data_IF_053715836195
#
_entry.id   IF_053715836195
#
_cell.length_a   1.000
_cell.length_b   1.000
_cell.length_c   1.000
_cell.angle_alpha   90.00
_cell.angle_beta   90.00
_cell.angle_gamma   90.00
#
_symmetry.space_group_name_H-M   'P 1'
#
loop_
_entity.id
_entity.type
_entity.pdbx_description
1 polymer ?
#
# COMPACT_ATOMS: atom_id res chain seq x y z
N UNK A 1 -6.45 -0.20 16.82
CA UNK A 1 -6.15 0.82 17.21
C UNK A 1 -4.24 0.92 18.26
N UNK A 2 -3.67 1.63 17.49
CA UNK A 2 -2.11 1.60 17.72
C UNK A 2 -1.92 1.79 19.01
N UNK A 3 -1.13 0.90 19.57
CA UNK A 3 -0.43 1.26 20.71
C UNK A 3 0.50 2.06 21.16
N UNK A 4 0.73 2.40 22.16
CA UNK A 4 2.49 3.41 22.01
C UNK A 4 3.59 1.55 21.94
N UNK A 5 3.25 0.83 22.76
CA UNK A 5 4.13 0.04 22.74
C UNK A 5 4.64 -0.82 20.99
N UNK A 6 2.95 -1.18 20.93
CA UNK A 6 3.39 -1.45 19.02
C UNK A 6 4.03 -0.51 17.88
N UNK A 7 3.90 0.89 17.87
CA UNK A 7 4.38 2.27 17.68
C UNK A 7 5.76 2.19 17.63
N UNK A 8 6.20 2.00 18.60
CA UNK A 8 7.90 2.08 19.55
C UNK A 8 8.51 0.73 18.75
N UNK A 9 8.13 -0.02 18.67
CA UNK A 9 8.41 -1.86 18.43
C UNK A 9 9.22 -1.15 16.69
N UNK A 10 7.79 -1.10 16.07
CA UNK A 10 7.47 -0.72 14.45
C UNK A 10 8.81 0.29 13.98
N UNK A 11 8.64 1.53 14.60
CA UNK A 11 9.79 2.36 14.49
C UNK A 11 11.08 1.94 14.70
N UNK A 12 11.45 1.02 15.68
CA UNK A 12 12.82 0.35 15.92
C UNK A 12 13.60 -0.62 15.17
N UNK A 13 12.05 -1.27 14.52
CA UNK A 13 12.38 -1.58 13.35
C UNK A 13 12.23 -1.84 12.05
N UNK A 14 11.83 -0.47 11.72
CA UNK A 14 11.86 0.05 9.74
C UNK A 14 13.02 0.44 9.69
N UNK A 15 13.08 -0.27 8.23
CA UNK A 15 14.15 0.28 7.36
C UNK A 15 13.50 2.09 6.97
N UNK A 16 14.30 2.46 6.13
CA UNK A 16 14.23 3.77 5.83
C UNK A 16 15.41 3.96 4.75
N UNK A 17 15.11 5.03 3.68
CA UNK A 17 15.98 5.17 2.99
C UNK A 17 17.08 6.06 3.19
N UNK A 18 18.23 5.80 2.99
CA UNK A 18 19.18 7.17 2.80
C UNK A 18 20.06 7.35 4.18
N UNK A 19 19.97 6.16 5.22
CA UNK A 19 20.70 5.97 6.59
C UNK A 19 22.01 5.67 6.21
N UNK A 20 23.03 6.66 6.99
CA UNK A 20 24.56 6.87 6.80
C UNK A 20 24.93 5.78 6.85
N UNK A 21 25.49 4.85 6.52
CA UNK A 21 26.45 3.59 7.13
C UNK A 21 27.22 3.29 7.96
N UNK A 22 27.93 4.68 8.98
CA UNK A 22 28.66 4.71 9.63
C UNK A 22 27.43 5.04 11.25
N UNK A 23 26.36 5.00 11.46
CA UNK A 23 25.71 5.46 12.27
C UNK A 23 25.67 4.09 12.58
N UNK A 24 25.77 4.43 14.38
CA UNK A 24 25.69 3.75 15.20
C UNK A 24 24.11 3.35 15.37
N UNK A 25 23.34 2.20 16.26
CA UNK A 25 22.05 2.23 16.14
C UNK A 25 21.50 3.35 17.32
N UNK A 26 22.12 3.66 18.39
CA UNK A 26 21.42 5.04 19.13
C UNK A 26 21.32 6.29 17.45
N UNK A 27 22.52 6.78 16.98
CA UNK A 27 22.08 7.53 15.81
C UNK A 27 21.26 7.35 14.96
N UNK A 28 21.01 6.01 14.61
CA UNK A 28 20.37 5.31 13.50
C UNK A 28 18.58 5.90 14.01
N UNK A 29 18.36 5.69 15.54
CA UNK A 29 17.16 5.51 16.18
C UNK A 29 17.02 7.58 15.87
N UNK A 30 17.68 8.33 16.30
CA UNK A 30 17.92 9.62 16.31
C UNK A 30 17.62 10.47 14.75
N UNK A 31 18.03 9.63 13.45
CA UNK A 31 18.26 9.84 12.36
C UNK A 31 16.44 9.64 11.84
N UNK A 32 16.09 8.59 12.44
CA UNK A 32 14.98 7.92 11.89
C UNK A 32 13.83 8.90 12.62
N UNK A 33 14.02 9.35 13.69
CA UNK A 33 13.06 10.45 14.58
C UNK A 33 13.30 11.53 14.20
N UNK A 34 14.27 11.81 13.15
CA UNK A 34 13.75 13.29 12.72
C UNK A 34 13.19 13.59 11.44
N UNK A 35 13.59 11.78 10.74
CA UNK A 35 12.44 12.09 9.50
C UNK A 35 11.10 12.00 9.56
N UNK A 36 10.55 11.31 10.86
CA UNK A 36 9.17 11.32 11.39
C UNK A 36 8.61 13.16 11.93
N UNK A 37 10.25 14.14 12.21
CA UNK A 37 9.54 15.64 12.66
C UNK A 37 9.87 15.62 14.20
N UNK A 38 10.23 14.79 14.18
CA UNK A 38 11.22 14.60 16.02
C UNK A 38 12.42 15.14 16.37
N UNK A 39 12.56 15.91 16.96
CA UNK A 39 14.31 16.56 17.22
C UNK A 39 15.40 15.32 17.77
N UNK A 40 14.74 14.04 18.51
CA UNK A 40 15.66 13.01 18.76
C UNK A 40 14.94 11.95 19.14
N UNK A 41 15.11 10.68 19.08
CA UNK A 41 14.59 9.37 19.39
C UNK A 41 13.66 9.32 21.09
N UNK A 42 14.41 9.98 22.02
CA UNK A 42 14.10 10.49 22.86
C UNK A 42 12.82 11.41 23.10
N UNK A 43 12.70 12.20 22.60
CA UNK A 43 11.73 13.04 22.28
C UNK A 43 10.51 12.64 21.34
N UNK A 44 10.65 11.87 20.38
CA UNK A 44 9.28 11.24 19.99
C UNK A 44 8.78 10.11 21.24
N UNK A 45 10.27 9.06 21.87
CA UNK A 45 9.24 8.26 23.02
C UNK A 45 8.48 9.16 23.91
N UNK A 46 9.15 10.24 24.59
CA UNK A 46 8.10 11.09 25.62
C UNK A 46 7.01 11.78 25.13
N UNK A 47 6.83 11.87 23.71
CA UNK A 47 5.20 12.45 23.20
C UNK A 47 4.39 11.17 22.80
N UNK A 48 4.79 10.28 22.56
CA UNK A 48 3.94 8.58 22.65
C UNK A 48 3.61 8.44 23.72
N UNK A 49 4.03 8.14 24.83
CA UNK A 49 4.22 7.63 25.94
C UNK A 49 3.49 9.35 27.06
N UNK A 50 3.32 9.74 26.81
CA UNK A 50 2.71 11.51 27.60
C UNK A 50 2.05 11.80 26.78
N UNK A 51 1.02 11.36 25.74
CA UNK A 51 -0.10 11.79 24.95
C UNK A 51 -1.13 11.78 25.82
N UNK A 52 -2.05 13.19 25.49
CA UNK A 52 -3.04 13.11 26.33
C UNK A 52 -4.44 12.13 26.31
N UNK A 53 -4.84 12.01 26.80
CA UNK A 53 -5.58 10.39 26.22
C UNK A 53 -7.27 11.00 25.30
N UNK A 54 -7.18 12.25 25.50
CA UNK A 54 -8.11 12.29 24.19
C UNK A 54 -7.89 12.33 22.80
N UNK A 55 -6.15 12.33 22.32
CA UNK A 55 -6.01 12.92 21.50
C UNK A 55 -4.85 11.39 21.45
N UNK A 56 -4.67 10.58 21.89
CA UNK A 56 -3.49 9.71 22.21
C UNK A 56 -3.62 8.87 20.97
N UNK A 57 -5.42 8.91 20.71
CA UNK A 57 -5.35 7.41 19.12
C UNK A 57 -4.94 8.24 18.35
N UNK A 58 -5.43 9.25 17.54
CA UNK A 58 -5.46 10.65 16.59
C UNK A 58 -3.34 10.84 16.41
N UNK A 59 -2.75 10.93 17.22
CA UNK A 59 -1.38 11.08 17.42
C UNK A 59 -0.69 10.10 17.13
N UNK A 60 -1.16 8.53 17.39
CA UNK A 60 -0.63 7.43 17.25
C UNK A 60 -1.03 6.99 15.90
N UNK A 61 -2.22 7.14 15.40
CA UNK A 61 -2.84 6.97 13.87
C UNK A 61 -1.89 7.86 12.98
N UNK A 62 -1.40 9.11 13.21
CA UNK A 62 -1.13 10.03 12.23
C UNK A 62 0.77 9.33 12.29
N UNK A 63 1.18 9.12 13.37
CA UNK A 63 2.44 8.54 13.44
C UNK A 63 2.63 7.45 12.93
N UNK A 64 1.70 6.39 12.85
CA UNK A 64 1.84 5.15 12.16
C UNK A 64 1.56 5.53 10.73
N UNK A 65 0.49 6.13 10.54
CA UNK A 65 0.63 6.30 9.06
C UNK A 65 2.09 7.29 8.45
N UNK A 66 2.88 8.14 8.99
CA UNK A 66 4.24 8.47 8.58
C UNK A 66 4.92 7.38 8.78
N UNK A 67 5.28 6.93 9.73
CA UNK A 67 6.10 5.40 9.68
C UNK A 67 6.12 4.41 8.33
N UNK A 68 4.63 4.01 7.99
CA UNK A 68 4.03 3.59 6.91
C UNK A 68 4.69 4.35 5.60
N UNK A 69 4.57 5.40 5.71
CA UNK A 69 5.01 6.83 4.22
C UNK A 69 6.59 6.27 4.09
N UNK A 70 7.21 6.24 5.35
CA UNK A 70 8.42 6.44 5.67
C UNK A 70 9.49 4.93 5.08
N UNK A 71 8.76 3.78 6.09
CA UNK A 71 9.60 2.75 5.37
C UNK A 71 9.51 2.17 4.74
N UNK A 72 11.05 1.43 4.39
CA UNK A 72 11.07 0.34 3.39
C UNK A 72 10.73 -0.38 3.52
N UNK A 73 10.09 -1.85 2.21
CA UNK A 73 10.62 -3.15 2.58
C UNK A 73 11.47 -4.40 2.72
N UNK A 74 11.31 -5.55 3.46
CA UNK A 74 12.74 -6.54 3.00
C UNK A 74 12.97 -6.24 1.50
N UNK A 75 14.25 -6.79 1.28
CA UNK A 75 14.33 -6.84 -0.05
C UNK A 75 13.71 -7.91 -1.02
N UNK A 76 13.32 -9.04 -0.57
CA UNK A 76 12.95 -10.24 -0.80
C UNK A 76 11.57 -10.35 -0.89
N UNK A 77 11.15 -9.30 0.04
CA UNK A 77 8.87 -9.01 0.05
C UNK A 77 8.44 -8.18 -0.82
N UNK A 78 7.59 -9.67 -1.32
CA UNK A 78 6.63 -9.19 -2.59
C UNK A 78 5.30 -8.18 -2.43
N UNK A 79 4.56 -7.49 -2.68
CA UNK A 79 3.32 -6.84 -2.30
C UNK A 79 2.70 -6.49 -3.98
N UNK A 80 1.06 -6.46 -3.64
CA UNK A 80 0.59 -5.86 -4.43
C UNK A 80 0.09 -3.94 -3.94
N UNK A 81 0.72 -3.57 -5.48
CA UNK A 81 -0.10 -1.97 -4.63
C UNK A 81 -1.47 -1.84 -5.31
N UNK A 82 -2.39 -0.99 -4.37
CA UNK A 82 -3.04 -0.92 -4.20
C UNK A 82 -3.79 1.01 -3.72
N UNK A 83 -4.88 1.09 -3.96
CA UNK A 83 -5.31 2.64 -3.81
C UNK A 83 -6.74 2.22 -3.55
N UNK A 84 -7.08 3.22 -2.44
CA UNK A 84 -9.14 3.54 -2.04
C UNK A 84 -9.07 4.74 -3.08
N UNK A 85 -10.14 4.63 -3.68
CA UNK A 85 -10.88 5.59 -4.15
C UNK A 85 -12.03 6.17 -3.23
N UNK A 86 -12.52 7.35 -3.72
CA UNK A 86 -12.88 8.20 -2.89
C UNK A 86 -14.36 7.45 -2.47
N UNK A 87 -14.88 6.60 -2.70
CA UNK A 87 -16.02 5.88 -2.95
C UNK A 87 -15.82 4.52 -2.12
N UNK A 88 -15.06 4.45 -1.29
CA UNK A 88 -14.32 3.23 -0.76
C UNK A 88 -14.09 2.42 -1.91
N UNK A 89 -13.74 1.81 -2.87
CA UNK A 89 -13.67 1.23 -3.36
C UNK A 89 -12.06 1.01 -3.86
N UNK A 90 -11.81 -0.39 -3.83
CA UNK A 90 -10.29 -0.78 -3.48
C UNK A 90 -9.40 -0.93 -5.13
N UNK A 91 -8.80 -0.17 -6.05
CA UNK A 91 -8.05 -0.65 -7.04
C UNK A 91 -6.94 -1.22 -6.81
N UNK A 92 -6.30 -2.35 -7.33
CA UNK A 92 -5.26 -2.91 -7.55
C UNK A 92 -4.35 -2.85 -8.99
N UNK A 93 -3.35 -2.73 -9.31
CA UNK A 93 -2.68 -3.13 -9.93
C UNK A 93 -2.66 -4.41 -10.73
N UNK A 94 -2.81 -4.52 -11.85
CA UNK A 94 -3.61 -6.31 -12.26
C UNK A 94 -2.89 -6.64 -13.86
N UNK A 95 -3.48 -7.35 -14.22
CA UNK A 95 -3.00 -8.42 -15.44
C UNK A 95 -4.34 -9.14 -15.91
N UNK A 96 -4.53 -8.44 -17.13
CA UNK A 96 -5.09 -9.79 -18.01
C UNK A 96 -5.28 -11.13 -18.27
N UNK A 97 -5.84 -11.97 -17.50
CA UNK A 97 -5.64 -13.08 -17.81
C UNK A 97 -6.95 -14.27 -18.87
N UNK A 98 -7.46 -13.74 -19.31
CA UNK A 98 -9.03 -14.26 -19.87
C UNK A 98 -9.96 -13.31 -20.59
N UNK A 99 -11.17 -13.57 -20.90
CA UNK A 99 -12.73 -13.20 -21.02
C UNK A 99 -13.33 -13.83 -20.35
N UNK A 100 -14.71 -13.37 -19.50
CA UNK A 100 -15.66 -14.32 -19.06
C UNK A 100 -16.90 -14.84 -20.62
N UNK A 101 -17.88 -15.05 -19.59
CA UNK A 101 -18.63 -15.64 -20.33
C UNK A 101 -20.01 -14.29 -21.23
N UNK A 102 -19.81 -13.20 -20.44
CA UNK A 102 -20.00 -12.01 -20.90
C UNK A 102 -19.47 -11.12 -21.82
N UNK A 103 -17.94 -11.55 -22.06
CA UNK A 103 -17.00 -11.28 -22.69
C UNK A 103 -16.72 -9.73 -22.18
N UNK A 104 -16.79 -9.60 -20.58
CA UNK A 104 -15.94 -8.59 -19.67
C UNK A 104 -14.30 -9.06 -19.58
N UNK A 105 -13.82 -8.70 -19.15
CA UNK A 105 -12.00 -8.29 -19.04
C UNK A 105 -11.89 -9.18 -17.43
N UNK A 106 -11.30 -10.84 -17.69
CA UNK A 106 -10.89 -11.23 -16.59
C UNK A 106 -9.50 -10.51 -15.77
N UNK A 107 -9.18 -10.19 -15.21
CA UNK A 107 -7.99 -9.39 -14.64
C UNK A 107 -7.60 -10.19 -13.14
N UNK A 108 -6.48 -10.50 -13.18
CA UNK A 108 -5.60 -10.76 -11.66
C UNK A 108 -4.97 -9.94 -11.33
N UNK A 109 -4.51 -9.58 -10.01
CA UNK A 109 -3.95 -8.97 -8.86
C UNK A 109 -2.22 -9.58 -9.67
N UNK A 110 -2.07 -8.12 -9.86
CA UNK A 110 -0.35 -8.32 -9.82
C UNK A 110 0.51 -8.15 -8.62
N UNK A 111 1.41 -9.46 -8.65
CA UNK A 111 2.06 -9.30 -7.25
C UNK A 111 3.48 -8.91 -8.26
N UNK A 112 4.56 -8.57 -7.17
CA UNK A 112 5.87 -8.31 -6.98
C UNK A 112 6.23 -6.97 -7.16
N UNK A 113 5.44 -6.39 -6.89
CA UNK A 113 5.44 -4.56 -6.49
C UNK A 113 6.38 -4.68 -5.14
N UNK A 114 7.74 -4.98 -5.50
CA UNK A 114 9.10 -4.21 -4.66
C UNK A 114 9.48 -3.04 -4.07
N UNK A 115 10.98 -3.37 -3.47
CA UNK A 115 11.53 -2.21 -2.92
C UNK A 115 11.38 -0.96 -3.98
N UNK A 116 12.77 -1.70 -5.32
CA UNK A 116 12.84 -0.45 -5.88
C UNK A 116 11.61 -0.19 -6.78
N UNK A 117 10.65 -0.79 -6.49
CA UNK A 117 9.15 0.18 -7.09
C UNK A 117 8.44 1.18 -6.33
N UNK A 118 8.68 0.60 -4.88
CA UNK A 118 8.24 1.25 -4.17
C UNK A 118 9.44 2.93 -4.05
N UNK A 119 10.11 2.62 -3.91
CA UNK A 119 11.19 4.04 -3.93
C UNK A 119 10.80 5.00 -5.31
N UNK A 120 10.88 4.92 -6.59
CA UNK A 120 10.81 4.82 -7.85
C UNK A 120 9.06 5.40 -7.47
N UNK A 121 8.20 4.47 -6.83
CA UNK A 121 6.94 5.07 -6.83
C UNK A 121 6.80 6.49 -5.86
N UNK A 122 7.45 6.65 -4.70
CA UNK A 122 7.39 7.66 -3.90
C UNK A 122 8.25 8.94 -4.06
N UNK A 123 9.05 8.61 -5.61
CA UNK A 123 9.88 9.59 -5.75
C UNK A 123 9.19 10.51 -6.70
N UNK A 124 8.18 9.77 -7.94
CA UNK A 124 7.62 10.23 -8.78
C UNK A 124 6.40 10.99 -8.58
N UNK A 125 5.64 10.30 -7.40
CA UNK A 125 4.06 10.71 -7.51
C UNK A 125 4.34 11.60 -5.92
N UNK A 126 3.87 12.62 -5.75
CA UNK A 126 2.90 13.41 -4.79
C UNK A 126 2.18 12.84 -3.78
N UNK A 127 1.11 12.11 -4.00
CA UNK A 127 0.59 11.33 -3.41
C UNK A 127 1.27 10.13 -2.35
N UNK A 128 1.28 9.66 -1.14
CA UNK A 128 1.86 8.79 -0.54
C UNK A 128 1.44 7.57 -0.71
N UNK A 129 2.72 6.87 -0.72
CA UNK A 129 2.67 5.22 -1.02
C UNK A 129 2.74 4.52 0.68
N UNK A 130 1.79 4.17 1.63
CA UNK A 130 1.99 3.30 2.41
C UNK A 130 2.58 1.93 2.35
N UNK A 131 4.31 1.33 2.45
CA UNK A 131 4.08 0.34 3.10
C UNK A 131 3.54 -0.39 4.34
N UNK A 132 2.51 -1.19 4.06
CA UNK A 132 1.85 -2.07 5.11
C UNK A 132 2.47 -3.08 5.07
N UNK A 133 2.40 -3.91 7.00
CA UNK A 133 2.78 -5.03 7.23
C UNK A 133 1.46 -5.97 7.43
N UNK A 134 0.47 -5.53 7.99
CA UNK A 134 -0.36 -6.20 8.88
C UNK A 134 -1.60 -5.86 8.59
N UNK A 135 -2.92 -6.43 9.03
CA UNK A 135 -4.01 -5.93 9.28
C UNK A 135 -4.26 -5.09 10.10
N UNK A 136 -4.07 -4.70 10.90
CA UNK A 136 -4.43 -3.61 11.61
C UNK A 136 -4.03 -2.31 10.80
N UNK A 137 -2.89 -2.17 10.32
CA UNK A 137 -2.62 -1.09 9.12
C UNK A 137 -3.59 -1.35 7.82
N UNK A 138 -3.63 -2.07 7.29
CA UNK A 138 -4.65 -2.51 6.41
C UNK A 138 -5.80 -1.52 6.59
N UNK A 139 -6.58 -2.09 7.83
CA UNK A 139 -8.02 -1.59 7.96
C UNK A 139 -7.87 0.23 8.00
N UNK A 140 -6.39 0.80 9.00
CA UNK A 140 -6.09 2.26 8.91
C UNK A 140 -6.34 2.70 7.54
N UNK A 141 -5.99 1.98 6.68
CA UNK A 141 -5.66 2.71 5.22
C UNK A 141 -6.79 2.78 4.60
N UNK A 142 -7.61 1.71 5.13
CA UNK A 142 -8.97 1.41 4.10
C UNK A 142 -10.01 2.62 5.05
N UNK A 143 -9.68 2.39 6.17
CA UNK A 143 -11.32 3.82 6.82
C UNK A 143 -10.50 5.32 6.83
N UNK A 144 -8.91 5.50 7.19
CA UNK A 144 -8.60 6.55 7.44
C UNK A 144 -7.69 7.55 6.72
N UNK A 145 -6.36 6.46 6.13
CA UNK A 145 -5.61 7.53 5.42
C UNK A 145 -5.98 7.71 4.01
N UNK A 146 -6.13 6.64 3.42
CA UNK A 146 -6.85 6.78 2.32
C UNK A 146 -5.55 6.17 0.92
N UNK A 147 -5.30 6.88 -0.11
CA UNK A 147 -4.28 7.37 -0.85
C UNK A 147 -3.51 5.44 -1.43
N UNK A 148 -2.46 5.49 -2.34
CA UNK A 148 -1.62 4.33 -2.55
C UNK A 148 -0.83 3.83 -1.18
N UNK A 149 -1.11 2.13 -1.31
CA UNK A 149 -0.39 1.48 -0.35
C UNK A 149 0.25 -0.14 -1.11
N UNK A 150 1.23 0.01 -0.90
CA UNK A 150 1.96 -1.72 -1.10
C UNK A 150 1.39 -2.43 0.25
N UNK A 151 0.31 -3.52 -0.20
CA UNK A 151 -0.12 -4.51 0.69
C UNK A 151 1.11 -5.83 0.43
N UNK A 152 1.50 -6.29 1.56
CA UNK A 152 2.48 -7.23 1.58
C UNK A 152 1.24 -8.75 0.70
N UNK A 153 1.76 -9.60 -0.05
CA UNK A 153 0.51 -10.25 -0.50
C UNK A 153 0.18 -11.52 -0.10
N UNK A 154 0.53 -11.74 1.34
CA UNK A 154 -0.05 -12.87 1.93
C UNK A 154 -1.39 -12.13 2.83
N UNK A 155 -1.12 -10.87 2.94
CA UNK A 155 -2.36 -9.59 3.87
C UNK A 155 -3.24 -9.94 2.50
N UNK A 156 -2.59 -9.38 1.81
CA UNK A 156 -3.72 -9.12 0.64
C UNK A 156 -4.60 -10.41 0.42
N UNK A 157 -4.10 -11.51 -0.22
CA UNK A 157 -4.86 -12.55 0.00
C UNK A 157 -6.04 -12.97 1.14
N UNK A 158 -5.56 -12.51 2.13
CA UNK A 158 -6.73 -12.90 3.56
C UNK A 158 -7.86 -11.94 3.47
N UNK A 159 -7.21 -10.76 3.06
CA UNK A 159 -8.40 -9.59 3.09
C UNK A 159 -9.48 -9.46 1.64
N UNK A 160 -8.89 -9.70 0.49
CA UNK A 160 -9.15 -9.53 -0.58
C UNK A 160 -8.98 -10.89 -1.34
N UNK A 161 -9.22 -12.16 -0.99
CA UNK A 161 -8.84 -13.28 -2.32
C UNK A 161 -9.46 -13.45 -3.53
N UNK A 162 -10.60 -12.96 -3.34
CA UNK A 162 -11.31 -12.92 -5.26
C UNK A 162 -10.39 -12.64 -6.02
N UNK A 163 -9.48 -11.18 -5.37
CA UNK A 163 -8.44 -10.66 -7.13
C UNK A 163 -7.23 -11.58 -7.56
N UNK A 164 -6.94 -12.57 -6.54
CA UNK A 164 -5.97 -13.70 -6.82
C UNK A 164 -6.70 -14.83 -7.23
N UNK A 165 -7.85 -15.02 -7.46
CA UNK A 165 -8.57 -16.85 -7.92
C UNK A 165 -9.24 -16.08 -8.84
N UNK A 166 -9.07 -15.91 -10.21
CA UNK A 166 -10.30 -15.08 -11.22
C UNK A 166 -10.18 -16.43 -12.36
N UNK A 167 -9.02 -17.20 -11.98
CA UNK A 167 -9.38 -18.09 -13.45
C UNK A 167 -10.23 -18.94 -13.92
N UNK A 168 -11.09 -19.55 -12.67
CA UNK A 168 -12.62 -19.74 -12.72
C UNK A 168 -13.26 -18.80 -13.56
N UNK A 169 -13.34 -17.72 -13.54
CA UNK A 169 -14.57 -16.73 -14.73
C UNK A 169 -13.87 -16.79 -15.65
N UNK A 170 -12.59 -17.28 -16.39
CA UNK A 170 -12.30 -17.24 -17.95
C UNK A 170 -12.97 -17.84 -18.27
N UNK A 171 -13.66 -18.26 -19.97
CA UNK A 171 -14.59 -18.42 -20.29
C UNK A 171 -13.26 -19.62 -21.35
N UNK A 172 -13.91 -20.74 -21.63
CA UNK A 172 -13.19 -21.71 -22.28
C UNK A 172 -13.48 -20.85 -24.25
N UNK A 173 -14.42 -20.63 -24.02
CA UNK A 173 -15.44 -19.97 -25.57
C UNK A 173 -16.06 -18.80 -25.91
N UNK A 174 -15.04 -17.78 -24.63
CA UNK A 174 -15.35 -16.32 -25.44
C UNK A 174 -16.13 -15.91 -26.32
N UNK A 175 -17.41 -15.20 -26.00
CA UNK A 175 -17.99 -14.07 -27.29
C UNK A 175 -17.46 -13.17 -27.73
N UNK A 176 -16.89 -13.54 -28.84
CA UNK A 176 -15.69 -12.59 -29.46
C UNK A 176 -16.21 -11.30 -30.21
N UNK A 177 -17.30 -11.89 -30.79
CA UNK A 177 -18.45 -11.20 -31.55
C UNK A 177 -18.49 -9.96 -30.78
N UNK A 178 -19.62 -10.18 -29.37
CA UNK A 178 -19.49 -9.01 -28.18
C UNK A 178 -18.34 -8.43 -27.78
N UNK A 179 -17.66 -9.20 -27.55
CA UNK A 179 -15.80 -8.73 -27.12
C UNK A 179 -15.36 -7.59 -28.15
N UNK A 180 -15.78 -7.38 -29.89
CA UNK A 180 -15.35 -6.86 -30.58
C UNK A 180 -15.93 -5.49 -30.89
N UNK A 181 -17.65 -5.68 -30.30
CA UNK A 181 -18.46 -4.43 -30.17
C UNK A 181 -17.92 -3.68 -29.18
N UNK A 182 -17.63 -4.31 -28.05
CA UNK A 182 -17.04 -3.88 -26.71
C UNK A 182 -16.27 -2.67 -26.68
N UNK A 183 -14.65 -3.45 -27.31
CA UNK A 183 -14.01 -2.80 -27.40
C UNK A 183 -14.01 -1.76 -28.62
N UNK A 184 -14.88 -2.13 -29.53
CA UNK A 184 -15.06 -0.64 -30.74
C UNK A 184 -15.87 0.68 -29.98
N UNK A 185 -16.89 -0.05 -29.07
CA UNK A 185 -17.72 1.02 -28.44
C UNK A 185 -16.93 2.01 -26.97
N UNK A 186 -15.64 1.10 -26.29
CA UNK A 186 -15.15 2.02 -25.42
C UNK A 186 -14.22 2.67 -26.32
N UNK A 187 -13.66 2.15 -27.42
CA UNK A 187 -12.38 2.57 -28.31
C UNK A 187 -13.09 4.21 -29.04
N UNK A 188 -14.12 4.46 -28.80
CA UNK A 188 -15.01 5.25 -29.67
C UNK A 188 -15.67 6.37 -28.19
N UNK A 189 -15.37 5.71 -27.58
CA UNK A 189 -15.85 6.28 -25.95
C UNK A 189 -14.25 7.61 -25.51
N UNK A 190 -13.36 6.75 -25.75
CA UNK A 190 -11.99 7.35 -26.01
C UNK A 190 -11.94 8.23 -26.87
N UNK A 191 -12.57 8.55 -27.66
CA UNK A 191 -11.68 9.15 -29.16
C UNK A 191 -11.09 8.79 -29.79
N UNK A 192 -10.60 7.31 -29.88
CA UNK A 192 -9.88 6.59 -30.61
C UNK A 192 -10.64 6.39 -31.88
N UNK A 193 -9.79 6.40 -32.96
CA UNK A 193 -10.15 5.47 -34.43
C UNK A 193 -9.34 4.50 -34.72
N UNK A 194 -10.24 3.31 -34.97
CA UNK A 194 -9.71 2.21 -35.28
C UNK A 194 -8.84 2.39 -37.05
#
# INVERSE_FOLDING_TARGET
MFTAEFILSTFKSMEVADVPEHLTHAQTLDFKAKLLGFAHYHHLKTNLEKAPADRAAHIHDALMQKICAARLPHPESSHVRMVVHDDEDVGFDSYWIGWDAQGDEVRQARTGFGRSRIEVFRARNQQPLYLLNDGYELIAWLERWHSFAAVPVDVAKVYFPDMFDQKHLVAENPPYDLIDEKVKADMLRRGLKR
#
